data_IF_564346696251
#
_entry.id   IF_564346696251
#
_cell.length_a   1.000
_cell.length_b   1.000
_cell.length_c   1.000
_cell.angle_alpha   90.00
_cell.angle_beta   90.00
_cell.angle_gamma   90.00
#
_symmetry.space_group_name_H-M   'P 1'
#
loop_
_entity.id
_entity.type
_entity.pdbx_description
1 polymer ?
#
# COMPACT_ATOMS: atom_id res chain seq x y z
N UNK A 1 31.47 -28.47 -2.18
CA UNK A 1 29.92 -28.96 -1.60
C UNK A 1 30.24 -27.57 -0.52
N UNK A 2 29.76 -26.99 -0.76
CA UNK A 2 29.03 -25.20 0.25
C UNK A 2 28.63 -26.08 1.96
N UNK A 3 29.75 -25.36 2.76
CA UNK A 3 29.50 -25.73 4.51
C UNK A 3 28.32 -24.34 4.53
N UNK A 4 27.13 -25.19 5.41
CA UNK A 4 26.14 -24.27 6.18
C UNK A 4 26.80 -24.29 7.32
N UNK A 5 27.25 -23.62 7.97
CA UNK A 5 27.51 -23.58 9.32
C UNK A 5 26.23 -22.42 10.43
N UNK A 6 25.79 -23.68 11.49
CA UNK A 6 24.62 -22.57 12.26
C UNK A 6 25.76 -22.40 13.50
N UNK A 7 24.99 -21.30 13.50
CA UNK A 7 25.33 -20.06 14.82
C UNK A 7 24.24 -19.80 16.01
N UNK A 8 24.41 -19.65 16.91
CA UNK A 8 23.29 -18.99 17.94
C UNK A 8 24.12 -17.94 18.29
N UNK A 9 23.25 -16.82 18.72
CA UNK A 9 23.14 -15.41 18.99
C UNK A 9 22.63 -15.48 19.67
N UNK A 10 22.76 -15.15 21.36
CA UNK A 10 22.09 -14.65 22.57
C UNK A 10 21.90 -13.13 22.23
N UNK A 11 20.24 -12.42 21.94
CA UNK A 11 20.14 -11.46 22.71
C UNK A 11 18.60 -11.41 23.34
N UNK A 12 18.34 -10.41 23.35
CA UNK A 12 16.85 -10.04 24.02
C UNK A 12 15.86 -9.64 23.04
N UNK A 13 16.29 -9.61 22.08
CA UNK A 13 15.19 -9.02 20.58
C UNK A 13 15.66 -8.94 19.49
N UNK A 14 14.85 -9.22 18.29
CA UNK A 14 14.80 -9.23 16.98
C UNK A 14 13.66 -8.30 15.85
N UNK A 15 14.65 -7.87 15.51
CA UNK A 15 13.23 -6.44 14.61
C UNK A 15 13.68 -6.82 12.99
N UNK A 16 12.83 -7.76 12.53
CA UNK A 16 13.34 -8.15 11.48
C UNK A 16 12.42 -6.71 10.23
N UNK A 17 13.48 -6.80 9.36
CA UNK A 17 13.21 -5.53 8.38
C UNK A 17 14.01 -5.45 7.25
N UNK A 18 13.33 -6.52 6.35
CA UNK A 18 13.82 -7.14 5.06
C UNK A 18 12.81 -6.38 3.74
N UNK A 19 12.16 -5.28 4.05
CA UNK A 19 11.72 -4.60 3.37
C UNK A 19 10.16 -4.65 3.13
N UNK A 20 9.02 -4.90 2.28
CA UNK A 20 7.46 -5.01 2.18
C UNK A 20 7.39 -5.14 0.86
N UNK A 21 6.17 -6.35 0.87
CA UNK A 21 5.69 -6.57 -0.71
C UNK A 21 4.21 -6.23 -0.04
N UNK A 22 3.72 -5.44 -0.98
CA UNK A 22 2.29 -5.00 -1.03
C UNK A 22 1.64 -6.05 -1.50
N UNK A 23 0.41 -6.39 -0.93
CA UNK A 23 -0.73 -7.63 -1.54
C UNK A 23 -1.62 -6.92 -2.11
N UNK A 24 -0.71 -6.64 -3.35
CA UNK A 24 -1.89 -6.07 -4.81
C UNK A 24 -1.93 -7.46 -5.74
N UNK A 25 -1.47 -8.36 -5.89
CA UNK A 25 -1.88 -9.34 -6.68
C UNK A 25 -3.28 -9.69 -6.47
N UNK A 26 -4.09 -9.52 -5.86
CA UNK A 26 -5.84 -9.87 -5.60
C UNK A 26 -6.10 -8.69 -6.52
N UNK A 27 -5.72 -8.33 -6.74
CA UNK A 27 -6.28 -6.79 -8.05
C UNK A 27 -5.69 -7.45 -9.49
N UNK A 28 -7.06 -7.84 -9.96
CA UNK A 28 -7.44 -8.06 -11.23
C UNK A 28 -7.08 -7.01 -12.38
N UNK A 29 -7.34 -6.22 -12.19
CA UNK A 29 -7.31 -4.85 -13.32
C UNK A 29 -5.78 -3.88 -13.25
N UNK A 30 -5.15 -3.77 -14.53
CA UNK A 30 -4.59 -3.16 -14.91
C UNK A 30 -4.19 -1.53 -13.97
N UNK A 31 -3.30 -1.56 -13.65
CA UNK A 31 -3.69 -0.21 -12.46
C UNK A 31 -1.91 0.41 -12.40
N UNK A 32 -1.82 1.70 -12.78
CA UNK A 32 -0.64 2.24 -12.67
C UNK A 32 0.12 2.29 -10.93
N UNK A 33 1.50 1.34 -11.10
CA UNK A 33 2.06 0.80 -9.95
C UNK A 33 3.41 1.79 -9.76
N UNK A 34 4.23 1.94 -8.47
CA UNK A 34 5.76 2.63 -9.08
C UNK A 34 6.44 1.31 -8.67
N UNK A 35 7.61 1.58 -9.12
CA UNK A 35 8.80 0.38 -9.17
C UNK A 35 8.85 -0.80 -8.09
N UNK A 36 8.22 -0.64 -6.76
CA UNK A 36 8.11 -2.11 -5.74
C UNK A 36 6.31 -2.03 -6.04
N UNK A 37 5.96 -1.79 -6.63
CA UNK A 37 4.65 -2.75 -6.89
C UNK A 37 3.75 -2.07 -5.95
N UNK A 38 3.27 -0.93 -5.47
CA UNK A 38 2.47 -0.35 -4.50
C UNK A 38 1.04 0.16 -5.49
N UNK A 39 0.30 1.02 -5.65
CA UNK A 39 -0.34 1.34 -6.34
C UNK A 39 -0.79 2.89 -6.44
N UNK A 40 -0.15 3.62 -7.24
CA UNK A 40 -0.43 5.02 -7.54
C UNK A 40 -1.55 5.75 -7.25
N UNK A 41 -2.34 6.64 -6.49
CA UNK A 41 -3.66 7.44 -6.93
C UNK A 41 -3.31 9.02 -6.62
N UNK A 42 -4.32 9.34 -6.71
CA UNK A 42 -4.50 10.51 -6.68
C UNK A 42 -4.62 10.96 -4.94
N UNK A 43 -5.11 12.82 -5.40
CA UNK A 43 -5.23 12.96 -3.32
C UNK A 43 -6.38 12.29 -3.06
N UNK A 44 -7.48 12.27 -3.53
CA UNK A 44 -8.53 11.55 -3.14
C UNK A 44 -8.53 9.97 -3.02
N UNK A 45 -7.37 9.17 -3.33
CA UNK A 45 -7.04 7.93 -3.22
C UNK A 45 -7.62 7.28 -4.48
N UNK A 46 -8.14 7.77 -5.24
CA UNK A 46 -8.54 7.40 -6.73
C UNK A 46 -7.08 6.72 -7.76
N UNK A 47 -7.33 5.90 -8.07
CA UNK A 47 -6.08 4.96 -8.73
C UNK A 47 -6.00 5.41 -10.70
N UNK A 48 -5.26 5.19 -11.08
CA UNK A 48 -5.45 5.22 -12.75
C UNK A 48 -6.61 4.75 -13.41
N UNK A 49 -7.65 3.47 -12.68
CA UNK A 49 -8.70 2.69 -13.13
C UNK A 49 -9.77 4.31 -12.51
N UNK A 50 -10.62 4.78 -13.32
CA UNK A 50 -11.70 5.73 -13.05
C UNK A 50 -12.78 4.96 -12.13
N UNK A 51 -12.83 5.57 -11.06
CA UNK A 51 -13.84 5.19 -10.04
C UNK A 51 -13.53 4.24 -8.83
N UNK A 52 -12.06 3.51 -9.05
CA UNK A 52 -11.62 2.76 -8.11
C UNK A 52 -10.87 3.57 -7.24
N UNK A 53 -10.94 3.16 -6.36
CA UNK A 53 -10.23 4.15 -5.38
C UNK A 53 -9.36 2.87 -4.42
N UNK A 54 -8.32 3.20 -3.67
CA UNK A 54 -6.97 3.00 -2.84
C UNK A 54 -6.74 2.99 -1.83
N UNK A 55 -6.99 2.74 -0.64
CA UNK A 55 -6.64 3.31 0.61
C UNK A 55 -5.39 2.24 1.40
N UNK A 56 -4.55 2.75 1.93
CA UNK A 56 -3.79 1.97 3.33
C UNK A 56 -2.59 1.35 2.63
N UNK A 57 -1.88 0.73 3.37
CA UNK A 57 -0.33 0.23 3.31
C UNK A 57 -0.15 -0.02 1.33
N UNK A 58 -0.98 -0.66 0.78
CA UNK A 58 -0.84 -0.65 -0.61
C UNK A 58 -1.46 -0.02 -1.79
N UNK A 59 -1.04 1.02 -1.12
CA UNK A 59 -1.05 2.73 -2.07
C UNK A 59 0.91 3.10 -1.70
N UNK A 60 1.01 3.40 -3.07
CA UNK A 60 2.40 4.46 -2.92
C UNK A 60 2.47 5.74 -2.15
N UNK A 61 3.37 5.87 -0.94
CA UNK A 61 3.36 6.16 -0.17
C UNK A 61 4.15 6.45 0.84
N UNK A 62 5.17 7.59 1.73
CA UNK A 62 6.34 7.50 1.90
C UNK A 62 6.16 7.30 3.54
N UNK A 63 4.86 7.39 4.08
CA UNK A 63 4.70 6.76 5.28
C UNK A 63 3.46 5.66 5.57
N UNK A 64 3.72 4.14 6.16
CA UNK A 64 3.14 3.03 6.55
C UNK A 64 2.58 2.82 7.94
N UNK A 65 1.50 3.83 8.44
CA UNK A 65 1.30 3.99 9.60
C UNK A 65 -0.47 3.69 9.61
N UNK A 66 -1.05 2.50 11.00
CA UNK A 66 -2.07 2.50 11.02
C UNK A 66 -2.86 4.12 10.93
N UNK A 67 -2.36 5.58 11.62
CA UNK A 67 -2.88 6.44 11.21
C UNK A 67 -2.69 6.85 9.82
N UNK A 68 -2.32 6.72 9.14
CA UNK A 68 -1.80 7.15 8.06
C UNK A 68 -2.87 5.96 6.53
N UNK A 69 -2.93 4.42 7.13
CA UNK A 69 -3.60 3.46 6.59
C UNK A 69 -5.22 4.30 6.64
N UNK A 70 -5.97 4.86 8.18
CA UNK A 70 -7.06 5.15 8.51
C UNK A 70 -7.25 6.66 7.60
N UNK A 71 -6.63 7.87 7.78
CA UNK A 71 -6.34 8.78 6.92
C UNK A 71 -7.16 8.50 5.26
N UNK A 72 -6.25 7.42 4.82
CA UNK A 72 -6.55 7.63 3.35
C UNK A 72 -7.53 6.80 3.37
N UNK A 73 -8.39 5.79 4.56
CA UNK A 73 -9.75 5.33 4.27
C UNK A 73 -10.74 6.77 4.30
N UNK A 74 -10.43 7.91 5.16
CA UNK A 74 -11.35 8.22 5.31
C UNK A 74 -11.48 9.61 3.89
N UNK A 75 -10.21 9.98 3.48
CA UNK A 75 -10.37 10.50 1.96
C UNK A 75 -10.53 9.45 0.51
N UNK A 76 -11.06 8.34 0.71
CA UNK A 76 -11.34 7.99 -0.32
C UNK A 76 -12.72 7.36 -0.19
N UNK A 77 -13.31 7.51 1.33
CA UNK A 77 -14.85 7.55 1.36
C UNK A 77 -15.02 8.52 0.92
N UNK A 78 -14.84 9.61 1.35
CA UNK A 78 -15.21 11.33 1.27
C UNK A 78 -15.25 11.29 -0.80
N UNK A 79 -14.26 10.91 -1.17
CA UNK A 79 -13.67 11.02 -3.39
C UNK A 79 -14.53 9.81 -3.49
N UNK A 80 -14.90 8.31 -3.13
CA UNK A 80 -16.44 8.21 -3.27
C UNK A 80 -17.25 8.88 -3.35
N UNK A 81 -18.05 9.66 -2.17
CA UNK A 81 -19.15 10.03 -2.21
C UNK A 81 -19.21 10.92 -3.48
N UNK A 82 -18.12 11.62 -3.39
CA UNK A 82 -17.96 13.10 -4.54
C UNK A 82 -17.78 12.42 -5.81
N UNK A 83 -17.08 11.08 -5.97
CA UNK A 83 -17.01 10.87 -7.23
C UNK A 83 -18.40 10.35 -7.77
N UNK A 84 -19.54 9.41 -6.75
CA UNK A 84 -20.74 9.48 -6.90
C UNK A 84 -21.85 10.54 -7.30
N UNK A 85 -21.51 11.73 -6.83
CA UNK A 85 -22.39 12.94 -7.22
C UNK A 85 -22.01 13.71 -8.72
N UNK A 86 -20.85 13.18 -9.07
CA UNK A 86 -20.25 13.87 -10.28
C UNK A 86 -19.18 15.10 -10.02
N UNK A 87 -18.98 15.12 -8.86
CA UNK A 87 -18.30 16.36 -8.40
C UNK A 87 -16.60 16.13 -8.39
N UNK A 88 -16.29 15.03 -8.73
CA UNK A 88 -14.40 14.86 -9.22
C UNK A 88 -14.74 13.56 -10.15
N UNK A 89 -13.54 13.76 -10.80
CA UNK A 89 -13.54 13.10 -12.09
C UNK A 89 -12.45 11.84 -12.25
#
# INVERSE_FOLDING_TARGET
>A
AESYERMRIDLDGVFVFIGWLPNTGIIQFELDRDKDGYIITDEWCMSSKRGMFVAGDIRSKPLRQVITASADGAIAAVGIAKFLRGEIQ
#
